data_IF_787856645186
#
_entry.id   IF_787856645186
#
_cell.length_a   1.000
_cell.length_b   1.000
_cell.length_c   1.000
_cell.angle_alpha   90.00
_cell.angle_beta   90.00
_cell.angle_gamma   90.00
#
_symmetry.space_group_name_H-M   'P 1'
#
loop_
_entity.id
_entity.type
_entity.pdbx_description
1 polymer ?
#
# COMPACT_ATOMS: atom_id res chain seq x y z
N UNK A 1 35.48 28.86 -11.89
CA UNK A 1 34.79 27.85 -12.89
C UNK A 1 33.54 28.27 -13.30
N UNK A 2 33.31 28.28 -14.67
CA UNK A 2 32.51 28.53 -15.06
C UNK A 2 31.30 27.46 -15.61
N UNK A 3 30.22 28.13 -15.36
CA UNK A 3 28.40 26.50 -14.78
C UNK A 3 28.03 27.38 -16.19
N UNK A 4 27.09 26.35 -17.20
CA UNK A 4 26.17 26.53 -18.02
C UNK A 4 25.39 25.86 -17.82
N UNK A 5 24.25 26.35 -17.43
CA UNK A 5 23.01 25.64 -17.22
C UNK A 5 21.70 24.97 -18.25
N UNK A 6 21.42 24.16 -18.60
CA UNK A 6 20.26 23.79 -19.82
C UNK A 6 19.35 23.04 -19.00
N UNK A 7 18.16 23.01 -19.39
CA UNK A 7 16.88 22.74 -18.94
C UNK A 7 16.54 21.02 -19.78
N UNK A 8 16.66 20.07 -19.18
CA UNK A 8 16.50 18.91 -20.30
C UNK A 8 14.77 18.35 -19.03
N UNK A 9 14.85 17.62 -20.30
CA UNK A 9 12.99 16.78 -20.06
C UNK A 9 13.32 15.96 -19.07
N UNK A 10 12.32 15.28 -18.48
CA UNK A 10 12.24 14.76 -16.89
C UNK A 10 12.30 15.48 -15.80
N UNK A 11 11.87 16.82 -15.88
CA UNK A 11 12.78 18.15 -14.91
C UNK A 11 13.94 17.85 -14.45
N UNK A 12 14.91 17.71 -15.51
CA UNK A 12 16.46 17.84 -15.05
C UNK A 12 17.21 18.72 -15.25
N UNK A 13 18.28 19.42 -14.64
CA UNK A 13 19.08 20.23 -15.11
C UNK A 13 20.96 19.49 -15.65
N UNK A 14 20.77 19.92 -16.86
CA UNK A 14 22.07 20.10 -17.41
C UNK A 14 22.79 21.16 -16.85
N UNK A 15 24.10 20.47 -16.42
CA UNK A 15 25.45 21.43 -16.05
C UNK A 15 27.04 20.71 -17.08
N UNK A 16 26.67 21.81 -17.76
CA UNK A 16 28.11 22.33 -18.14
C UNK A 16 29.30 22.57 -17.47
N UNK A 17 30.07 22.46 -17.20
CA UNK A 17 31.33 22.36 -15.84
C UNK A 17 32.47 22.60 -16.20
N UNK A 18 32.89 23.92 -17.06
CA UNK A 18 34.33 24.13 -17.29
C UNK A 18 35.45 24.36 -15.59
N UNK A 19 35.99 23.98 -15.29
CA UNK A 19 37.14 23.77 -14.39
C UNK A 19 38.26 24.69 -15.16
N UNK A 20 38.91 25.50 -14.54
CA UNK A 20 39.88 26.28 -14.54
C UNK A 20 41.29 25.72 -14.16
N UNK A 21 42.62 25.38 -15.48
CA UNK A 21 43.53 24.97 -15.20
C UNK A 21 44.29 24.86 -13.77
N UNK A 22 43.79 26.34 -12.99
CA UNK A 22 44.52 26.29 -11.75
C UNK A 22 44.15 25.39 -10.57
N UNK A 23 42.42 25.51 -10.71
CA UNK A 23 41.80 24.28 -9.56
C UNK A 23 42.58 23.15 -10.25
N UNK A 24 42.68 22.58 -11.25
CA UNK A 24 43.04 21.12 -12.22
C UNK A 24 44.02 20.69 -11.53
N UNK A 25 45.65 21.42 -11.45
CA UNK A 25 46.65 21.22 -10.69
C UNK A 25 46.45 21.73 -9.69
N UNK A 26 45.83 22.49 -8.91
CA UNK A 26 45.79 22.07 -7.48
C UNK A 26 45.52 20.80 -6.40
N UNK A 27 44.47 20.13 -7.64
CA UNK A 27 43.62 18.81 -6.88
C UNK A 27 44.75 18.06 -7.42
N UNK A 28 45.16 18.05 -8.51
CA UNK A 28 46.47 16.58 -8.86
C UNK A 28 47.47 17.19 -7.79
N UNK A 29 47.78 18.36 -7.72
CA UNK A 29 49.16 18.51 -6.60
C UNK A 29 49.10 18.08 -5.45
N UNK A 30 47.89 17.86 -4.62
CA UNK A 30 47.05 18.03 -3.41
C UNK A 30 46.85 16.21 -3.45
N UNK A 31 46.07 15.66 -4.09
CA UNK A 31 46.15 13.77 -4.10
C UNK A 31 47.57 13.27 -4.01
N UNK A 32 47.86 13.72 -5.14
CA UNK A 32 49.67 13.44 -5.19
C UNK A 32 50.63 13.30 -3.61
N UNK A 33 49.90 14.36 -3.05
CA UNK A 33 50.78 14.82 -1.62
C UNK A 33 50.01 13.76 -0.79
N UNK A 34 49.23 13.55 -0.77
CA UNK A 34 48.25 12.34 0.08
C UNK A 34 48.73 11.17 -0.04
N UNK A 35 48.81 11.30 -1.31
CA UNK A 35 48.88 9.37 -2.11
C UNK A 35 50.80 9.15 -1.19
N UNK A 36 51.52 10.47 -1.19
CA UNK A 36 53.12 10.65 -0.89
C UNK A 36 53.04 10.23 0.74
N UNK A 37 51.89 10.98 1.42
CA UNK A 37 51.79 10.99 3.25
C UNK A 37 51.54 9.31 3.29
N UNK A 38 50.29 8.48 2.42
CA UNK A 38 50.19 7.42 2.93
C UNK A 38 50.72 5.85 2.33
N UNK A 39 51.53 6.73 1.56
CA UNK A 39 52.47 5.63 0.23
C UNK A 39 52.88 4.85 1.63
N UNK A 40 52.91 3.64 1.52
CA UNK A 40 54.20 2.42 2.24
C UNK A 40 54.62 1.72 1.00
N UNK A 41 55.90 1.85 0.47
CA UNK A 41 56.85 1.85 -0.53
C UNK A 41 57.84 1.22 0.62
N UNK A 42 58.20 -0.13 -0.19
CA UNK A 42 59.70 -0.99 0.28
C UNK A 42 60.53 -0.29 -0.02
N UNK A 43 61.81 -0.07 1.06
CA UNK A 43 62.88 1.24 1.07
C UNK A 43 62.61 2.21 1.41
N UNK A 44 61.73 2.96 1.54
CA UNK A 44 61.15 4.17 1.69
C UNK A 44 61.06 4.72 2.96
N UNK A 45 61.24 5.42 3.78
CA UNK A 45 60.42 5.43 5.11
C UNK A 45 58.81 6.38 4.55
N UNK A 46 57.82 5.89 5.62
CA UNK A 46 56.33 6.45 5.23
C UNK A 46 56.75 7.89 5.09
N UNK A 47 56.23 8.72 4.24
CA UNK A 47 56.12 10.16 3.81
C UNK A 47 57.22 10.98 3.54
N UNK A 48 57.88 9.85 2.95
CA UNK A 48 59.38 10.45 2.46
C UNK A 48 59.13 9.85 1.50
N UNK A 49 59.02 9.23 0.58
CA UNK A 49 59.01 8.91 -0.57
C UNK A 49 59.10 9.82 -1.96
N UNK A 50 60.14 9.87 -2.58
CA UNK A 50 60.01 10.64 -3.79
C UNK A 50 58.96 10.97 -5.19
N UNK A 51 58.39 11.69 -5.27
CA UNK A 51 56.78 11.92 -6.04
C UNK A 51 57.04 11.34 -7.32
N UNK A 52 58.11 10.82 -8.25
CA UNK A 52 58.22 9.64 -8.84
C UNK A 52 58.06 8.51 -8.67
N UNK A 53 58.58 8.44 -7.91
CA UNK A 53 58.11 6.48 -7.53
C UNK A 53 57.00 6.72 -6.94
N UNK A 54 56.34 7.27 -6.21
CA UNK A 54 54.90 7.14 -5.81
C UNK A 54 54.07 7.38 -7.00
N UNK A 55 54.26 8.13 -8.25
CA UNK A 55 53.47 7.98 -9.70
C UNK A 55 53.92 6.95 -9.91
N UNK A 56 55.26 6.62 -10.47
CA UNK A 56 55.53 5.21 -10.71
C UNK A 56 54.58 4.14 -10.22
N UNK A 57 54.92 3.68 -8.86
CA UNK A 57 53.83 2.75 -8.29
C UNK A 57 52.82 2.70 -8.30
N UNK A 58 52.03 3.65 -8.16
CA UNK A 58 50.48 3.82 -7.89
C UNK A 58 49.82 3.73 -9.83
N UNK A 59 50.85 4.41 -10.63
CA UNK A 59 50.37 4.31 -11.90
C UNK A 59 49.32 5.96 -12.19
N UNK A 60 49.85 6.40 -13.05
CA UNK A 60 49.22 8.09 -13.32
C UNK A 60 47.66 7.57 -13.92
N UNK A 61 47.52 6.48 -14.27
CA UNK A 61 45.80 6.23 -14.55
C UNK A 61 45.20 6.22 -13.41
N UNK A 62 45.62 5.75 -12.20
CA UNK A 62 44.77 5.92 -10.89
C UNK A 62 44.57 7.31 -9.96
N UNK A 63 46.31 8.07 -9.95
CA UNK A 63 45.93 8.96 -9.95
C UNK A 63 45.12 10.09 -10.37
N UNK A 64 44.99 10.20 -11.65
CA UNK A 64 44.45 10.56 -12.64
C UNK A 64 42.33 10.12 -12.10
N UNK A 65 42.50 9.37 -12.29
CA UNK A 65 40.88 9.16 -11.84
C UNK A 65 40.87 9.79 -10.36
N UNK A 66 41.54 9.51 -8.82
CA UNK A 66 41.48 10.03 -8.17
C UNK A 66 41.21 11.34 -7.73
N UNK A 67 41.90 12.02 -8.64
CA UNK A 67 42.13 13.62 -8.95
C UNK A 67 40.29 14.20 -9.55
N UNK A 68 39.95 13.29 -10.73
CA UNK A 68 39.10 14.03 -11.38
C UNK A 68 37.54 13.15 -10.46
N UNK A 69 37.57 12.17 -9.54
CA UNK A 69 36.23 12.13 -8.68
C UNK A 69 36.41 13.05 -7.77
N UNK A 70 37.22 13.62 -7.40
CA UNK A 70 37.32 14.38 -6.46
C UNK A 70 37.22 16.10 -7.01
N UNK A 71 37.49 16.39 -7.97
CA UNK A 71 37.50 17.72 -8.79
C UNK A 71 35.98 17.72 -9.33
N UNK A 72 35.00 16.35 -9.78
CA UNK A 72 33.89 16.73 -10.13
C UNK A 72 33.36 17.00 -9.41
N UNK A 73 33.50 16.32 -8.19
CA UNK A 73 32.26 15.85 -7.32
C UNK A 73 32.35 17.51 -6.19
N UNK A 74 33.73 18.21 -5.84
CA UNK A 74 33.47 19.36 -5.28
C UNK A 74 33.33 20.48 -6.48
N UNK A 75 33.41 20.60 -7.71
CA UNK A 75 32.96 21.60 -8.57
C UNK A 75 31.65 21.78 -8.84
N UNK A 76 31.06 20.17 -8.77
CA UNK A 76 29.05 19.83 -8.90
C UNK A 76 28.90 20.46 -7.67
N UNK A 77 29.26 20.59 -6.34
CA UNK A 77 28.93 21.05 -5.12
C UNK A 77 28.92 22.63 -5.05
N UNK A 78 30.08 23.15 -5.59
CA UNK A 78 30.24 24.43 -5.90
C UNK A 78 29.22 25.09 -7.06
N UNK A 79 28.82 24.40 -8.25
CA UNK A 79 27.98 24.60 -9.31
C UNK A 79 26.35 24.88 -8.88
N UNK A 80 26.38 23.87 -7.62
CA UNK A 80 24.90 24.29 -7.03
C UNK A 80 24.76 24.85 -6.47
N UNK A 81 25.66 25.18 -5.08
CA UNK A 81 25.45 26.26 -4.30
C UNK A 81 25.13 28.13 -5.06
N UNK A 82 26.71 28.03 -6.70
CA UNK A 82 26.19 29.08 -7.01
C UNK A 82 25.22 29.54 -7.81
N UNK A 83 24.54 28.56 -8.41
CA UNK A 83 23.53 28.71 -9.41
C UNK A 83 21.64 28.24 -8.15
N UNK A 84 22.26 28.05 -7.54
CA UNK A 84 21.24 27.49 -6.24
C UNK A 84 20.31 26.70 -6.89
N UNK A 85 20.56 25.70 -7.01
CA UNK A 85 20.01 24.08 -7.72
C UNK A 85 19.09 23.54 -6.65
N UNK A 86 17.99 23.50 -6.60
CA UNK A 86 17.15 22.62 -5.43
C UNK A 86 17.38 20.74 -6.14
N UNK A 87 18.45 20.77 -5.91
CA UNK A 87 18.73 18.93 -6.21
C UNK A 87 17.96 17.92 -5.99
N UNK A 88 17.39 17.26 -6.60
CA UNK A 88 16.90 15.79 -6.23
C UNK A 88 18.16 14.73 -6.27
N UNK A 89 18.20 13.89 -5.39
CA UNK A 89 19.08 12.65 -5.34
C UNK A 89 20.63 12.86 -5.97
N UNK A 90 20.93 11.99 -7.16
CA UNK A 90 22.51 12.16 -6.87
C UNK A 90 22.42 12.74 -8.43
N UNK A 91 23.88 13.32 -8.81
CA UNK A 91 24.05 13.75 -10.03
C UNK A 91 24.56 12.42 -10.99
N UNK A 92 24.21 12.65 -11.88
CA UNK A 92 24.21 11.60 -13.04
C UNK A 92 25.34 12.08 -14.22
N UNK A 93 26.15 11.54 -14.29
CA UNK A 93 27.62 11.87 -15.04
C UNK A 93 27.55 12.04 -16.86
N UNK A 94 26.92 12.56 -17.43
CA UNK A 94 26.78 12.41 -18.80
C UNK A 94 28.13 12.16 -19.59
N UNK A 95 29.41 12.81 -19.38
CA UNK A 95 30.36 12.42 -20.16
C UNK A 95 30.91 11.30 -19.46
N UNK A 96 31.23 10.51 -20.52
CA UNK A 96 32.34 8.77 -20.26
C UNK A 96 33.76 9.59 -19.11
N UNK A 97 33.88 8.60 -17.73
CA UNK A 97 34.16 9.07 -16.76
C UNK A 97 36.01 8.56 -17.16
N UNK A 98 35.90 7.22 -18.45
CA UNK A 98 37.14 7.04 -19.22
C UNK A 98 37.76 7.80 -19.87
N UNK A 99 36.73 8.53 -20.39
CA UNK A 99 37.11 9.41 -21.37
C UNK A 99 37.79 10.90 -20.79
N UNK A 100 37.08 11.00 -20.03
CA UNK A 100 37.97 12.53 -19.19
C UNK A 100 39.30 12.16 -18.18
N UNK A 101 39.69 10.40 -17.98
CA UNK A 101 40.51 10.28 -17.48
C UNK A 101 41.85 9.44 -18.29
N UNK A 102 40.78 9.64 -19.78
CA UNK A 102 42.39 9.58 -20.84
C UNK A 102 42.46 10.99 -21.36
N UNK A 103 42.08 11.65 -21.27
CA UNK A 103 41.99 13.35 -21.93
C UNK A 103 42.44 14.17 -20.74
N UNK A 104 42.52 13.63 -19.40
CA UNK A 104 43.05 14.88 -17.67
C UNK A 104 44.28 14.84 -18.56
N UNK A 105 44.40 16.49 -18.02
CA UNK A 105 46.26 16.72 -18.47
C UNK A 105 46.20 17.81 -17.28
N UNK A 106 46.97 17.28 -15.86
CA UNK A 106 47.40 18.42 -15.01
C UNK A 106 47.42 19.66 -15.20
N UNK A 107 46.62 21.16 -15.14
CA UNK A 107 47.14 22.10 -15.21
C UNK A 107 46.42 22.42 -16.66
N UNK A 108 45.45 21.64 -17.44
CA UNK A 108 44.34 21.93 -18.68
C UNK A 108 43.17 22.22 -18.33
N UNK A 109 42.35 22.73 -18.82
CA UNK A 109 40.75 22.64 -18.25
C UNK A 109 40.43 21.65 -18.72
N UNK A 110 39.74 21.53 -17.79
CA UNK A 110 38.61 20.37 -17.75
C UNK A 110 36.77 20.84 -18.03
N UNK A 111 36.50 20.48 -18.98
CA UNK A 111 35.15 20.18 -19.11
C UNK A 111 34.21 18.97 -19.23
N UNK A 112 33.50 18.88 -18.32
CA UNK A 112 32.60 17.69 -18.10
C UNK A 112 30.59 18.16 -18.06
N UNK A 113 29.99 17.27 -18.62
CA UNK A 113 28.42 17.19 -18.22
C UNK A 113 27.85 16.49 -17.07
N UNK A 114 27.39 17.08 -16.21
CA UNK A 114 26.43 16.07 -15.26
C UNK A 114 24.88 16.88 -15.33
N UNK A 115 23.92 15.60 -15.39
CA UNK A 115 22.45 16.13 -15.05
C UNK A 115 22.22 15.80 -13.61
N UNK A 116 21.49 16.89 -13.09
CA UNK A 116 20.59 16.44 -11.83
C UNK A 116 19.35 16.43 -12.01
N UNK A 117 18.38 16.12 -11.34
CA UNK A 117 16.72 15.76 -11.05
C UNK A 117 16.76 17.19 -10.11
N UNK A 118 15.40 17.80 -10.47
CA UNK A 118 14.83 19.18 -10.06
C UNK A 118 13.41 18.57 -9.43
N UNK A 119 12.97 19.76 -8.71
CA UNK A 119 11.67 19.98 -8.32
C UNK A 119 10.56 20.29 -9.48
N UNK A 120 9.81 19.34 -10.37
CA UNK A 120 9.50 19.80 -11.46
C UNK A 120 8.45 20.91 -11.38
N UNK A 121 8.21 21.75 -12.22
CA UNK A 121 7.29 23.08 -12.73
C UNK A 121 5.77 21.98 -12.65
N UNK A 122 4.69 22.61 -12.37
CA UNK A 122 3.44 21.57 -12.60
C UNK A 122 2.99 23.30 -12.70
N UNK A 123 2.30 22.58 -14.38
CA UNK A 123 1.10 23.42 -15.24
C UNK A 123 0.47 22.82 -15.07
N UNK A 124 -1.02 23.97 -14.84
CA UNK A 124 -2.18 23.20 -14.81
C UNK A 124 -3.25 23.94 -15.78
N UNK A 125 -3.50 23.58 -16.69
CA UNK A 125 -4.84 24.34 -17.28
C UNK A 125 -5.93 25.03 -17.47
N UNK A 126 -6.67 24.14 -16.10
CA UNK A 126 -8.30 23.87 -15.80
C UNK A 126 -8.29 23.65 -14.99
N UNK A 127 -8.38 24.16 -13.63
CA UNK A 127 -9.06 24.00 -12.23
C UNK A 127 -10.02 24.23 -11.62
N UNK A 128 -11.03 25.50 -12.65
CA UNK A 128 -12.36 25.49 -12.51
C UNK A 128 -13.29 25.09 -13.00
N UNK A 129 -14.56 25.66 -12.92
CA UNK A 129 -15.59 24.69 -13.59
C UNK A 129 -15.72 23.59 -13.72
N UNK A 130 -15.16 22.34 -12.66
CA UNK A 130 -14.53 20.96 -13.15
C UNK A 130 -16.01 20.05 -12.98
N UNK A 131 -16.32 19.57 -13.92
CA UNK A 131 -17.90 18.93 -14.10
C UNK A 131 -17.08 17.39 -13.56
N UNK A 132 -17.83 17.01 -12.63
CA UNK A 132 -17.36 15.43 -11.79
C UNK A 132 -18.90 14.53 -11.67
N UNK A 133 -19.10 13.43 -11.99
CA UNK A 133 -19.80 12.33 -11.66
C UNK A 133 -19.29 11.91 -9.91
N UNK A 134 -20.07 11.82 -9.17
CA UNK A 134 -19.33 10.92 -7.92
C UNK A 134 -20.75 10.09 -7.23
N UNK A 135 -20.13 9.19 -6.95
CA UNK A 135 -21.18 7.72 -6.05
C UNK A 135 -22.30 8.24 -4.73
N UNK A 136 -23.24 8.56 -4.64
CA UNK A 136 -23.83 8.72 -3.52
C UNK A 136 -24.04 7.53 -2.81
N UNK A 137 -23.69 7.23 -1.53
CA UNK A 137 -24.11 6.44 -0.65
C UNK A 137 -24.98 6.65 0.26
N UNK A 138 -25.84 6.13 0.66
CA UNK A 138 -27.24 5.86 0.87
C UNK A 138 -27.11 5.36 2.14
N UNK A 139 -27.62 5.88 3.61
CA UNK A 139 -27.76 5.02 4.46
C UNK A 139 -28.58 3.71 4.39
N UNK A 140 -28.20 2.69 4.71
CA UNK A 140 -29.31 2.02 4.76
C UNK A 140 -29.59 1.57 6.05
N UNK A 141 -31.47 1.40 6.46
CA UNK A 141 -31.39 1.61 7.77
C UNK A 141 -31.68 0.04 8.06
N UNK A 142 -31.81 -0.61 7.42
CA UNK A 142 -31.69 -2.64 7.15
C UNK A 142 -30.83 -2.60 7.81
N UNK A 143 -29.32 -2.45 7.58
CA UNK A 143 -28.01 -2.83 8.14
C UNK A 143 -28.18 -2.27 9.66
N UNK A 144 -28.66 -1.71 9.90
CA UNK A 144 -28.85 -1.42 12.01
C UNK A 144 -29.69 -3.17 12.54
N UNK A 145 -30.59 -3.56 11.84
CA UNK A 145 -31.78 -4.58 12.23
C UNK A 145 -30.15 -5.34 11.74
N UNK A 146 -29.91 -5.90 10.81
CA UNK A 146 -28.92 -7.00 10.52
C UNK A 146 -27.89 -7.14 11.56
N UNK A 147 -27.38 -6.27 12.17
CA UNK A 147 -26.44 -5.65 13.23
C UNK A 147 -26.95 -6.35 14.37
N UNK A 148 -28.00 -5.98 14.64
CA UNK A 148 -28.56 -6.05 16.43
C UNK A 148 -28.76 -7.40 15.87
N UNK A 149 -30.12 -7.94 15.20
CA UNK A 149 -29.86 -9.56 14.78
C UNK A 149 -28.44 -10.16 15.00
N UNK A 150 -27.43 -9.88 14.39
CA UNK A 150 -26.46 -10.78 14.93
C UNK A 150 -25.50 -10.66 16.34
N UNK A 151 -25.97 -9.40 16.79
CA UNK A 151 -25.50 -9.40 18.25
C UNK A 151 -26.70 -10.80 19.39
N UNK A 152 -28.08 -10.40 18.47
CA UNK A 152 -28.87 -10.98 19.39
C UNK A 152 -28.71 -12.78 19.25
N UNK A 153 -28.06 -13.02 17.85
CA UNK A 153 -27.97 -14.57 17.62
C UNK A 153 -26.76 -14.86 18.24
N UNK A 154 -25.78 -14.50 18.86
CA UNK A 154 -24.31 -14.32 19.20
C UNK A 154 -24.46 -14.68 20.71
N UNK A 155 -25.78 -13.96 21.59
CA UNK A 155 -25.85 -14.11 22.31
C UNK A 155 -27.15 -14.55 23.09
N UNK A 156 -27.34 -15.72 22.17
CA UNK A 156 -28.60 -16.99 22.16
C UNK A 156 -28.16 -18.02 23.16
N UNK A 157 -29.34 -18.31 23.95
CA UNK A 157 -29.11 -19.28 24.68
C UNK A 157 -29.81 -20.36 24.14
N UNK A 158 -28.58 -21.77 24.27
CA UNK A 158 -28.81 -23.13 23.47
C UNK A 158 -29.93 -23.70 24.59
N UNK A 159 -30.78 -23.96 24.03
CA UNK A 159 -31.85 -25.10 24.50
C UNK A 159 -32.34 -26.02 23.84
N UNK A 160 -31.47 -27.68 24.84
CA UNK A 160 -32.19 -29.02 23.87
C UNK A 160 -33.39 -28.64 23.81
N UNK A 161 -33.55 -29.42 22.45
CA UNK A 161 -34.87 -29.64 21.52
C UNK A 161 -35.13 -30.94 21.95
N UNK A 162 -36.27 -32.25 22.47
CA UNK A 162 -37.06 -32.97 22.03
C UNK A 162 -37.70 -33.68 21.58
N UNK A 163 -37.87 -34.43 20.76
CA UNK A 163 -39.31 -34.50 19.85
C UNK A 163 -39.56 -34.27 18.70
N UNK A 164 -39.06 -33.24 18.18
CA UNK A 164 -38.86 -32.44 17.09
C UNK A 164 -37.61 -32.48 16.31
N UNK A 165 -38.13 -32.87 15.02
CA UNK A 165 -36.91 -32.75 13.81
C UNK A 165 -36.06 -31.74 13.74
N UNK A 166 -34.75 -31.81 13.40
CA UNK A 166 -34.12 -30.61 12.80
C UNK A 166 -34.58 -29.71 11.86
N UNK A 167 -34.46 -28.34 11.79
CA UNK A 167 -34.98 -27.38 11.35
C UNK A 167 -33.99 -26.05 11.07
N UNK A 168 -34.33 -25.35 10.27
CA UNK A 168 -33.16 -24.09 10.24
C UNK A 168 -32.88 -23.26 11.67
N UNK A 169 -32.17 -22.63 11.66
CA UNK A 169 -31.87 -21.87 12.84
C UNK A 169 -31.73 -22.77 14.05
N UNK A 170 -31.59 -24.00 14.13
CA UNK A 170 -31.23 -25.05 14.91
C UNK A 170 -29.87 -25.37 15.60
N UNK A 171 -29.01 -25.47 16.27
CA UNK A 171 -27.16 -25.80 16.60
C UNK A 171 -27.52 -27.37 16.57
N UNK A 172 -27.02 -28.16 16.11
CA UNK A 172 -26.99 -29.84 15.77
C UNK A 172 -25.46 -29.92 16.32
N UNK A 173 -25.49 -31.00 17.20
CA UNK A 173 -24.56 -31.71 17.69
C UNK A 173 -24.44 -33.21 16.64
N UNK A 174 -23.32 -32.95 15.91
CA UNK A 174 -22.90 -34.42 14.50
C UNK A 174 -21.90 -35.27 14.75
N UNK A 175 -21.96 -36.14 14.43
CA UNK A 175 -20.93 -36.95 14.02
C UNK A 175 -21.05 -37.21 12.11
N UNK A 176 -19.88 -36.77 11.78
CA UNK A 176 -19.73 -36.63 9.89
C UNK A 176 -18.69 -37.78 9.51
N UNK A 177 -18.68 -37.88 8.76
CA UNK A 177 -17.40 -38.86 7.53
C UNK A 177 -18.10 -38.69 5.97
N UNK A 178 -16.93 -38.27 5.34
CA UNK A 178 -16.82 -37.43 4.31
C UNK A 178 -16.33 -38.78 3.63
N UNK A 179 -16.96 -39.20 2.79
CA UNK A 179 -16.12 -39.86 1.07
C UNK A 179 -16.55 -39.51 0.03
N UNK A 180 -15.38 -39.78 -0.99
CA UNK A 180 -15.85 -39.40 -2.00
C UNK A 180 -16.80 -40.11 -2.87
N UNK A 181 -17.93 -39.44 -3.92
CA UNK A 181 -18.35 -40.23 -4.50
C UNK A 181 -17.93 -39.99 -5.94
N UNK A 182 -18.16 -41.22 -6.39
CA UNK A 182 -18.03 -41.38 -8.14
C UNK A 182 -19.30 -40.76 -8.59
N UNK A 183 -19.56 -40.19 -9.98
CA UNK A 183 -20.17 -40.01 -11.34
C UNK A 183 -21.98 -41.13 -10.68
N UNK A 184 -22.22 -41.83 -10.13
CA UNK A 184 -23.51 -42.35 -10.12
C UNK A 184 -23.80 -42.66 -8.46
N UNK A 185 -22.78 -41.56 -7.77
CA UNK A 185 -23.34 -41.23 -6.06
C UNK A 185 -23.01 -42.45 -5.07
N UNK A 186 -22.29 -43.24 -5.84
CA UNK A 186 -21.79 -44.52 -4.72
C UNK A 186 -19.98 -44.05 -3.80
N UNK A 187 -20.60 -43.87 -2.59
CA UNK A 187 -19.23 -43.89 -1.55
C UNK A 187 -18.26 -44.66 -1.52
N UNK A 188 -16.96 -43.66 -2.14
CA UNK A 188 -15.63 -44.45 -1.95
C UNK A 188 -14.79 -44.34 -1.33
N UNK A 189 -13.60 -44.19 -0.88
CA UNK A 189 -12.83 -43.69 0.27
C UNK A 189 -12.72 -42.39 0.76
N UNK A 190 -12.79 -42.57 2.48
CA UNK A 190 -12.60 -41.09 3.16
C UNK A 190 -11.86 -40.16 2.99
N UNK A 191 -11.59 -38.97 3.00
CA UNK A 191 -10.86 -38.28 2.66
C UNK A 191 -10.26 -37.28 3.75
N UNK A 192 -9.04 -36.94 3.76
CA UNK A 192 -8.54 -36.15 5.34
C UNK A 192 -9.13 -34.63 5.40
N UNK A 193 -9.92 -34.73 6.63
CA UNK A 193 -10.01 -33.56 7.14
C UNK A 193 -11.79 -33.97 6.86
N UNK A 194 -12.20 -34.66 6.19
CA UNK A 194 -14.03 -35.10 5.42
C UNK A 194 -14.50 -35.64 7.07
N UNK A 195 -13.86 -35.98 8.27
CA UNK A 195 -14.86 -36.66 9.10
C UNK A 195 -14.72 -35.71 10.89
N UNK A 196 -15.85 -35.57 11.37
CA UNK A 196 -15.18 -35.10 12.36
C UNK A 196 -16.62 -35.84 13.75
N UNK A 197 -16.50 -36.18 14.78
CA UNK A 197 -17.31 -36.48 16.26
C UNK A 197 -17.39 -35.43 16.94
N UNK A 198 -18.44 -35.07 17.71
CA UNK A 198 -19.10 -34.09 18.66
C UNK A 198 -19.12 -32.59 18.12
N UNK A 199 -19.32 -32.43 16.48
CA UNK A 199 -18.96 -31.00 15.49
C UNK A 199 -20.41 -30.50 16.00
N UNK A 200 -20.10 -29.18 16.49
CA UNK A 200 -21.21 -28.63 16.76
C UNK A 200 -21.58 -27.36 15.82
N UNK A 201 -22.36 -27.65 14.77
CA UNK A 201 -23.19 -26.88 13.63
C UNK A 201 -23.99 -26.00 13.67
N UNK A 202 -24.33 -25.13 13.26
CA UNK A 202 -25.42 -23.97 13.29
C UNK A 202 -26.41 -24.50 11.99
N UNK A 203 -27.29 -25.04 12.22
CA UNK A 203 -28.50 -25.62 11.13
C UNK A 203 -28.56 -24.03 10.09
N UNK A 204 -27.81 -23.55 9.56
CA UNK A 204 -27.83 -21.84 8.67
C UNK A 204 -27.67 -22.41 7.18
N UNK A 205 -28.20 -22.12 6.44
CA UNK A 205 -27.49 -21.90 4.69
C UNK A 205 -26.58 -21.14 4.78
N UNK A 206 -25.14 -21.93 3.66
CA UNK A 206 -24.10 -21.08 3.48
C UNK A 206 -23.24 -21.25 4.67
N UNK A 207 -23.41 -21.39 5.72
CA UNK A 207 -22.04 -21.68 6.61
C UNK A 207 -21.44 -23.12 6.45
N UNK A 208 -21.90 -23.76 5.59
CA UNK A 208 -21.14 -24.84 5.25
C UNK A 208 -21.12 -25.33 3.74
N UNK A 209 -20.87 -26.40 3.21
CA UNK A 209 -20.44 -26.79 1.92
C UNK A 209 -22.18 -26.87 1.32
N UNK A 210 -22.39 -26.51 0.74
CA UNK A 210 -24.24 -26.20 -0.25
C UNK A 210 -24.55 -27.54 -0.07
N UNK A 211 -25.67 -27.88 0.14
CA UNK A 211 -26.75 -29.16 0.29
C UNK A 211 -26.37 -29.73 1.34
N UNK A 212 -25.06 -29.66 2.34
CA UNK A 212 -24.81 -30.13 3.41
C UNK A 212 -25.89 -30.59 4.46
N UNK A 213 -26.14 -29.23 4.91
CA UNK A 213 -27.11 -28.69 5.64
C UNK A 213 -28.38 -28.87 5.56
N UNK A 214 -28.54 -28.57 4.05
CA UNK A 214 -30.30 -29.02 3.66
C UNK A 214 -30.12 -30.50 3.55
N UNK A 215 -29.14 -31.21 3.53
CA UNK A 215 -29.54 -32.60 3.91
C UNK A 215 -29.88 -33.27 5.45
N UNK A 216 -29.42 -32.30 6.27
CA UNK A 216 -29.92 -32.46 7.41
C UNK A 216 -31.14 -31.95 8.07
N UNK A 217 -32.24 -30.81 6.89
CA UNK A 217 -33.53 -31.01 7.57
C UNK A 217 -34.38 -31.71 7.84
N UNK A 218 -34.91 -32.55 8.94
CA UNK A 218 -36.03 -33.00 9.40
C UNK A 218 -35.10 -34.53 9.77
N UNK A 219 -34.17 -34.59 10.01
CA UNK A 219 -33.42 -35.59 10.85
C UNK A 219 -33.75 -35.68 11.88
N UNK A 220 -33.93 -36.89 12.92
CA UNK A 220 -34.10 -36.98 14.22
C UNK A 220 -33.26 -37.32 14.96
N UNK A 221 -33.08 -36.70 16.10
CA UNK A 221 -31.81 -36.94 17.30
C UNK A 221 -31.86 -38.69 16.96
N UNK A 222 -30.52 -39.57 17.07
CA UNK A 222 -30.01 -40.44 16.79
C UNK A 222 -30.28 -41.13 15.25
N UNK A 223 -30.87 -40.47 14.21
CA UNK A 223 -30.74 -41.07 13.52
C UNK A 223 -29.59 -40.55 12.34
N UNK A 224 -29.14 -41.70 11.38
CA UNK A 224 -28.19 -41.31 10.19
C UNK A 224 -28.66 -41.10 8.81
N UNK A 225 -28.45 -40.26 8.44
CA UNK A 225 -28.35 -39.80 6.45
C UNK A 225 -27.00 -40.06 5.99
N UNK A 226 -27.32 -40.72 4.78
CA UNK A 226 -26.56 -39.90 3.85
C UNK A 226 -26.61 -38.99 2.87
N UNK A 227 -25.75 -37.84 2.75
CA UNK A 227 -26.19 -36.28 1.96
C UNK A 227 -25.06 -36.10 1.11
N UNK A 228 -25.93 -36.65 -0.10
CA UNK A 228 -24.82 -36.41 -1.70
C UNK A 228 -24.44 -34.97 -1.69
N UNK A 229 -23.49 -34.28 -1.81
CA UNK A 229 -23.07 -32.70 -1.84
C UNK A 229 -21.90 -32.89 -2.97
N UNK A 230 -21.63 -31.73 -3.62
CA UNK A 230 -20.65 -31.37 -4.50
C UNK A 230 -19.89 -29.93 -3.67
N UNK A 231 -18.79 -30.25 -3.53
CA UNK A 231 -17.77 -29.53 -3.42
C UNK A 231 -17.58 -28.00 -3.90
N UNK A 232 -17.68 -26.44 -3.65
CA UNK A 232 -17.14 -24.97 -4.57
C UNK A 232 -16.04 -25.92 -5.49
N UNK A 233 -16.10 -24.77 -6.74
CA UNK A 233 -15.16 -24.92 -7.33
C UNK A 233 -14.03 -23.96 -7.10
N UNK A 234 -14.27 -23.23 -6.44
CA UNK A 234 -13.06 -21.96 -5.41
C UNK A 234 -12.54 -22.95 -4.03
N UNK A 235 -13.01 -24.14 -4.16
CA UNK A 235 -12.80 -24.84 -2.67
C UNK A 235 -11.07 -25.26 -2.10
N UNK A 236 -10.78 -24.45 -1.11
CA UNK A 236 -9.14 -24.06 -0.51
C UNK A 236 -7.94 -25.50 -0.98
N UNK A 237 -9.19 -26.65 -0.80
CA UNK A 237 -8.10 -27.98 -1.04
C UNK A 237 -8.46 -27.94 -2.43
N UNK A 238 -7.39 -28.14 -3.26
CA UNK A 238 -7.48 -28.51 -4.54
C UNK A 238 -8.47 -29.79 -5.45
N UNK A 239 -7.74 -31.07 -4.36
CA UNK A 239 -8.22 -32.31 -4.48
C UNK A 239 -9.53 -32.51 -4.37
N UNK A 240 -10.57 -31.50 -3.59
CA UNK A 240 -11.77 -31.15 -3.10
C UNK A 240 -12.25 -30.75 -4.43
N UNK A 241 -11.96 -29.32 -4.65
CA UNK A 241 -12.84 -28.46 -5.45
C UNK A 241 -13.22 -29.33 -6.63
N UNK A 242 -14.58 -28.71 -6.56
CA UNK A 242 -15.84 -29.00 -7.75
C UNK A 242 -15.58 -30.43 -7.48
N UNK A 243 -15.30 -31.67 -6.44
CA UNK A 243 -15.48 -32.93 -6.67
C UNK A 243 -16.93 -33.22 -5.69
N UNK A 244 -17.65 -34.12 -6.48
CA UNK A 244 -18.69 -35.01 -6.00
C UNK A 244 -17.97 -35.64 -4.38
N UNK A 245 -18.78 -35.65 -3.76
CA UNK A 245 -18.79 -36.52 -1.72
C UNK A 245 -19.95 -36.71 -1.34
N UNK A 246 -20.02 -37.83 -0.58
CA UNK A 246 -21.18 -38.54 0.42
C UNK A 246 -20.57 -37.98 1.38
N UNK A 247 -21.64 -37.51 2.33
CA UNK A 247 -21.34 -37.25 4.15
C UNK A 247 -22.53 -38.66 4.95
N UNK A 248 -21.83 -39.41 5.53
CA UNK A 248 -22.73 -39.96 6.35
C UNK A 248 -22.82 -39.16 7.31
N UNK A 249 -23.84 -38.72 7.84
CA UNK A 249 -24.28 -37.57 9.26
C UNK A 249 -25.12 -38.47 10.19
N UNK A 250 -24.67 -38.13 11.53
CA UNK A 250 -25.08 -38.85 12.37
C UNK A 250 -25.67 -37.77 13.81
N UNK A 251 -27.08 -37.11 14.11
CA UNK A 251 -27.43 -36.02 14.66
C UNK A 251 -27.44 -36.75 16.15
N UNK A 252 -26.54 -36.22 16.85
CA UNK A 252 -26.46 -36.74 18.53
C UNK A 252 -27.52 -35.72 19.34
N UNK A 253 -27.63 -34.59 19.05
CA UNK A 253 -27.92 -34.15 19.96
C UNK A 253 -28.62 -32.47 19.10
N UNK A 254 -29.64 -31.81 19.67
CA UNK A 254 -30.45 -30.82 18.85
C UNK A 254 -30.54 -30.12 19.62
N UNK A 255 -30.31 -28.92 19.59
CA UNK A 255 -30.62 -27.67 20.35
C UNK A 255 -31.42 -26.70 19.67
N UNK A 256 -32.20 -25.94 20.43
CA UNK A 256 -32.50 -24.13 20.04
C UNK A 256 -32.12 -23.32 20.61
N UNK A 257 -32.05 -22.07 19.70
CA UNK A 257 -31.08 -20.83 19.81
C UNK A 257 -32.35 -19.87 20.62
N UNK A 258 -32.67 -20.40 21.82
CA UNK A 258 -33.82 -19.21 22.16
C UNK A 258 -32.88 -17.47 22.27
N UNK A 259 -33.54 -16.82 21.36
CA UNK A 259 -33.08 -15.79 21.42
C UNK A 259 -33.24 -14.75 22.59
N UNK A 260 -32.12 -13.86 23.01
CA UNK A 260 -32.91 -12.83 23.53
C UNK A 260 -34.04 -11.76 23.87
N UNK A 261 -34.92 -11.58 24.17
CA UNK A 261 -36.01 -10.07 24.11
C UNK A 261 -35.13 -8.91 23.63
N UNK A 262 -35.82 -8.50 22.33
CA UNK A 262 -34.64 -6.62 21.99
C UNK A 262 -35.36 -5.82 22.86
N UNK A 263 -34.88 -6.00 24.44
CA UNK A 263 -35.09 -4.87 25.57
C UNK A 263 -33.72 -4.02 25.76
N UNK A 264 -34.08 -3.39 26.94
CA UNK A 264 -32.74 -2.55 27.40
C UNK A 264 -31.78 -3.43 28.21
N UNK A 265 -32.25 -4.08 29.13
CA UNK A 265 -31.24 -5.33 29.03
C UNK A 265 -30.38 -6.06 28.33
N UNK A 266 -31.10 -6.61 27.09
CA UNK A 266 -30.01 -7.01 26.26
C UNK A 266 -29.05 -5.62 25.72
N UNK A 267 -29.42 -4.42 25.93
CA UNK A 267 -28.71 -3.53 25.18
C UNK A 267 -27.50 -2.92 26.19
N UNK A 268 -27.85 -3.33 27.54
CA UNK A 268 -26.64 -3.06 28.30
C UNK A 268 -25.87 -4.15 28.60
N UNK A 269 -26.10 -5.60 28.22
CA UNK A 269 -25.40 -6.49 27.69
C UNK A 269 -24.20 -6.95 26.57
N UNK A 270 -24.90 -6.13 25.78
CA UNK A 270 -24.19 -6.27 24.34
C UNK A 270 -23.12 -4.90 23.87
N UNK A 271 -23.32 -4.02 25.00
CA UNK A 271 -23.11 -2.57 24.46
C UNK A 271 -22.93 -1.45 25.91
N UNK A 272 -22.58 -0.66 25.83
CA UNK A 272 -21.91 0.85 26.44
C UNK A 272 -23.61 1.24 26.58
N UNK A 273 -24.58 0.91 26.01
CA UNK A 273 -25.79 2.10 26.28
C UNK A 273 -27.07 1.53 26.93
N UNK A 274 -27.61 2.06 27.78
CA UNK A 274 -28.73 1.57 28.71
C UNK A 274 -29.63 1.11 28.01
N UNK A 275 -30.42 1.62 26.85
CA UNK A 275 -31.58 1.62 26.39
C UNK A 275 -31.06 1.13 25.08
N UNK A 276 -32.44 -0.09 24.65
CA UNK A 276 -32.24 -0.56 22.80
C UNK A 276 -32.54 0.53 22.16
N UNK A 277 -33.20 1.85 22.28
CA UNK A 277 -33.29 2.82 21.59
C UNK A 277 -32.00 3.50 21.77
N UNK A 278 -31.22 3.73 22.53
CA UNK A 278 -29.99 4.44 22.64
C UNK A 278 -28.82 3.90 21.97
N UNK A 279 -28.64 2.08 21.45
CA UNK A 279 -27.89 1.35 21.04
C UNK A 279 -28.52 1.59 19.58
N UNK A 280 -29.72 1.56 18.93
CA UNK A 280 -30.61 1.29 17.71
C UNK A 280 -29.88 3.41 17.33
N UNK A 281 -29.94 4.07 17.75
CA UNK A 281 -29.66 5.20 17.21
C UNK A 281 -27.98 5.85 17.31
N UNK A 282 -27.00 4.97 18.08
CA UNK A 282 -26.06 4.89 17.87
C UNK A 282 -25.22 4.54 17.10
N UNK A 283 -26.26 3.22 16.52
CA UNK A 283 -25.65 2.42 14.97
C UNK A 283 -26.03 2.98 13.33
N UNK A 284 -27.47 3.41 13.70
CA UNK A 284 -27.64 4.43 13.33
C UNK A 284 -26.54 5.82 12.26
N UNK A 285 -26.65 6.36 13.97
CA UNK A 285 -25.44 7.71 13.53
C UNK A 285 -24.65 7.09 13.08
N UNK A 286 -23.84 6.24 13.10
CA UNK A 286 -22.42 5.93 12.84
C UNK A 286 -22.24 5.19 11.34
N UNK A 287 -23.46 4.27 10.85
CA UNK A 287 -23.52 4.41 9.74
C UNK A 287 -23.82 5.45 8.48
N UNK A 288 -24.84 6.31 9.15
CA UNK A 288 -24.85 7.65 8.62
C UNK A 288 -23.38 8.34 8.08
N UNK A 289 -22.85 7.92 9.48
CA UNK A 289 -21.24 9.01 9.36
C UNK A 289 -20.54 8.32 7.90
N UNK A 290 -20.58 6.58 8.12
CA UNK A 290 -20.06 6.11 7.63
C UNK A 290 -19.98 6.39 5.88
N UNK A 291 -21.50 6.50 5.48
CA UNK A 291 -22.27 6.67 4.43
C UNK A 291 -21.63 8.01 4.14
N UNK A 292 -21.56 9.06 4.67
CA UNK A 292 -21.23 10.75 4.24
C UNK A 292 -20.23 10.49 4.32
N UNK A 293 -19.13 9.63 5.33
CA UNK A 293 -17.49 9.84 5.07
C UNK A 293 -17.16 9.29 3.34
N UNK A 294 -17.83 8.18 3.12
CA UNK A 294 -17.70 7.33 1.81
C UNK A 294 -18.05 8.40 0.83
N UNK A 295 -18.92 8.85 0.28
CA UNK A 295 -19.76 9.46 -0.11
C UNK A 295 -18.77 11.12 -0.55
N UNK A 296 -18.21 11.78 0.86
CA UNK A 296 -17.34 12.20 0.80
C UNK A 296 -15.94 12.15 -0.18
N UNK A 297 -15.54 10.85 0.53
CA UNK A 297 -14.29 10.45 -0.44
C UNK A 297 -14.47 10.29 -1.98
N UNK A 298 -15.52 9.59 -2.52
CA UNK A 298 -16.33 9.28 -3.61
C UNK A 298 -16.04 10.97 -4.54
N UNK A 299 -16.58 11.56 -4.03
CA UNK A 299 -16.56 13.30 -4.31
C UNK A 299 -14.85 13.86 -4.47
N UNK A 300 -14.11 13.80 -3.37
CA UNK A 300 -13.01 14.04 -3.68
C UNK A 300 -12.36 13.19 -4.50
N UNK A 301 -12.01 12.02 -4.46
CA UNK A 301 -11.73 11.59 -5.93
C UNK A 301 -12.17 11.18 -6.82
N UNK A 302 -12.98 11.71 -7.44
CA UNK A 302 -13.72 12.69 -8.47
C UNK A 302 -13.09 13.44 -9.11
N UNK A 303 -13.00 14.50 -8.03
CA UNK A 303 -12.48 15.83 -8.45
C UNK A 303 -10.99 15.84 -8.50
N UNK A 304 -9.86 14.73 -7.90
CA UNK A 304 -8.69 14.76 -8.17
C UNK A 304 -8.40 13.95 -9.20
N UNK A 305 -9.33 13.41 -9.20
CA UNK A 305 -8.85 12.27 -11.14
C UNK A 305 -9.26 13.71 -12.41
N UNK A 306 -10.26 14.03 -12.00
CA UNK A 306 -10.59 15.09 -13.26
C UNK A 306 -9.97 16.71 -13.06
N UNK A 307 -8.89 16.84 -11.86
CA UNK A 307 -8.06 17.52 -11.83
C UNK A 307 -6.81 17.43 -12.51
N UNK A 308 -6.32 16.12 -12.24
CA UNK A 308 -5.40 15.40 -12.81
C UNK A 308 -5.15 15.31 -14.21
N UNK A 309 -6.03 15.23 -15.07
CA UNK A 309 -6.04 15.13 -16.37
C UNK A 309 -5.72 16.73 -17.38
N UNK A 310 -6.09 17.70 -16.05
CA UNK A 310 -5.67 19.11 -16.68
C UNK A 310 -4.13 19.45 -16.22
N UNK A 311 -3.66 18.38 -15.83
CA UNK A 311 -2.06 18.95 -14.83
C UNK A 311 -1.23 18.15 -15.73
N UNK A 312 -0.10 18.77 -16.37
CA UNK A 312 0.85 18.84 -16.97
C UNK A 312 2.18 18.70 -16.66
N UNK A 313 3.00 17.88 -16.11
CA UNK A 313 4.31 17.78 -15.23
C UNK A 313 5.07 16.63 -15.84
N UNK A 314 6.16 17.10 -15.69
CA UNK A 314 8.06 16.05 -16.52
C UNK A 314 8.29 15.49 -15.37
N UNK A 315 7.80 14.55 -14.62
CA UNK A 315 8.53 13.80 -13.40
C UNK A 315 9.59 13.38 -13.69
N UNK A 316 10.76 13.45 -12.47
CA UNK A 316 11.88 12.84 -12.94
C UNK A 316 11.53 11.72 -11.75
N UNK A 317 12.63 10.56 -12.32
CA UNK A 317 12.74 8.98 -12.44
C UNK A 317 12.90 8.69 -10.90
N UNK A 318 13.57 9.92 -10.48
CA UNK A 318 13.98 9.59 -8.43
C UNK A 318 12.95 10.14 -7.67
N UNK A 319 11.87 11.23 -8.25
CA UNK A 319 10.78 10.95 -7.82
C UNK A 319 9.96 9.71 -7.54
N UNK A 320 9.84 9.34 -8.61
CA UNK A 320 8.46 8.37 -8.89
C UNK A 320 9.36 7.12 -8.48
N UNK A 321 10.59 6.84 -7.99
CA UNK A 321 10.72 5.82 -7.52
C UNK A 321 10.84 5.67 -5.88
N UNK A 322 11.39 7.14 -5.50
CA UNK A 322 11.02 7.37 -4.15
C UNK A 322 9.37 7.04 -3.44
N UNK A 323 8.72 7.74 -4.25
CA UNK A 323 6.91 7.56 -4.39
C UNK A 323 6.39 6.13 -3.95
N UNK A 324 7.42 5.27 -5.29
CA UNK A 324 6.62 3.64 -5.26
C UNK A 324 7.42 2.99 -4.02
N UNK A 325 8.54 3.19 -3.69
CA UNK A 325 9.45 2.96 -2.55
C UNK A 325 9.01 3.08 -0.93
N UNK A 326 8.40 4.41 -1.07
CA UNK A 326 7.21 4.93 -0.03
C UNK A 326 6.00 3.93 0.18
N UNK A 327 4.98 3.86 -1.05
CA UNK A 327 4.09 3.34 -1.10
C UNK A 327 3.91 1.71 -0.82
N UNK A 328 5.61 0.86 -1.12
CA UNK A 328 6.08 -0.51 -0.70
C UNK A 328 6.34 -0.69 0.97
N UNK A 329 6.77 0.71 1.26
CA UNK A 329 6.76 0.40 2.63
C UNK A 329 5.67 1.14 3.75
N UNK A 330 4.73 1.44 3.34
CA UNK A 330 3.54 1.90 3.50
C UNK A 330 2.45 0.58 3.65
N UNK A 331 2.93 -0.54 2.50
CA UNK A 331 1.78 -1.74 2.13
C UNK A 331 3.25 -3.17 3.55
N UNK A 332 4.23 -2.78 3.36
CA UNK A 332 4.81 -3.82 4.07
C UNK A 332 4.50 -3.64 5.78
N UNK A 333 4.16 -2.26 5.64
CA UNK A 333 3.97 -1.95 7.83
C UNK A 333 2.76 -2.35 7.97
N UNK A 334 1.68 -2.56 7.01
CA UNK A 334 0.18 -2.68 7.31
C UNK A 334 0.72 -4.62 7.32
N UNK A 335 0.93 -5.21 6.07
CA UNK A 335 1.23 -6.92 6.13
C UNK A 335 2.11 -7.05 7.32
N UNK A 336 2.64 -6.04 8.30
CA UNK A 336 3.70 -6.50 9.60
C UNK A 336 2.43 -6.56 10.83
N UNK A 337 1.45 -5.26 10.77
CA UNK A 337 0.55 -5.18 11.48
C UNK A 337 -0.73 -6.74 12.01
N UNK A 338 -1.01 -7.13 10.26
CA UNK A 338 -1.33 -8.57 10.54
C UNK A 338 -0.71 -9.62 10.75
N UNK A 339 0.85 -9.28 11.31
CA UNK A 339 1.12 -10.57 11.62
C UNK A 339 2.28 -11.60 10.71
N UNK A 340 2.18 -10.89 9.45
CA UNK A 340 3.34 -11.50 8.48
C UNK A 340 4.59 -11.08 8.66
N UNK A 341 5.38 -12.36 7.93
CA UNK A 341 7.18 -12.33 7.91
C UNK A 341 7.60 -11.30 6.68
N UNK A 342 7.45 -10.17 6.39
CA UNK A 342 7.57 -9.28 5.53
C UNK A 342 9.05 -9.79 4.82
N UNK A 343 9.98 -10.35 5.76
CA UNK A 343 11.38 -10.94 5.15
C UNK A 343 11.21 -11.88 3.89
N UNK A 344 10.05 -12.59 4.49
CA UNK A 344 9.80 -13.23 3.29
C UNK A 344 9.41 -13.57 2.06
N UNK A 345 8.34 -12.42 2.24
CA UNK A 345 7.34 -11.56 1.50
C UNK A 345 8.63 -10.83 0.10
N UNK A 346 9.04 -9.81 0.68
CA UNK A 346 9.80 -8.85 0.25
C UNK A 346 11.16 -9.12 -0.40
N UNK A 347 11.32 -10.41 -0.82
CA UNK A 347 12.73 -10.56 -1.65
C UNK A 347 13.15 -9.62 -2.68
N UNK A 348 14.53 -9.35 -2.99
CA UNK A 348 14.56 -8.29 -4.06
C UNK A 348 14.21 -8.54 -5.05
N UNK A 349 13.95 -9.39 -5.55
CA UNK A 349 13.22 -9.66 -7.14
C UNK A 349 11.50 -9.17 -7.04
N UNK A 350 11.09 -9.36 -5.85
CA UNK A 350 9.47 -9.61 -5.74
C UNK A 350 9.84 -7.42 -5.71
N UNK A 351 10.27 -6.93 -4.69
CA UNK A 351 10.64 -4.98 -4.63
C UNK A 351 10.77 -5.20 -6.08
N UNK A 352 11.29 -5.41 -6.72
CA UNK A 352 11.95 -4.27 -7.86
C UNK A 352 10.52 -4.87 -8.83
N UNK A 353 9.84 -5.31 -9.21
CA UNK A 353 8.78 -6.38 -9.81
C UNK A 353 7.30 -5.32 -9.37
N UNK A 354 7.41 -5.39 -7.54
CA UNK A 354 6.49 -4.16 -7.22
C UNK A 354 6.17 -2.96 -7.48
N UNK A 355 7.77 -2.27 -7.87
CA UNK A 355 8.37 -1.04 -7.55
C UNK A 355 7.89 -0.92 -9.25
N UNK A 356 7.92 -1.70 -10.15
CA UNK A 356 7.40 -1.56 -11.58
C UNK A 356 6.25 -1.03 -11.52
N UNK A 357 5.39 -2.60 -10.85
CA UNK A 357 4.25 -2.37 -11.41
C UNK A 357 3.06 -0.99 -10.52
N UNK A 358 3.96 -0.37 -9.29
CA UNK A 358 3.86 0.96 -8.60
C UNK A 358 4.23 1.61 -9.47
N UNK A 359 4.74 1.90 -10.39
CA UNK A 359 4.87 2.91 -11.09
C UNK A 359 4.33 3.81 -11.56
N UNK A 360 2.76 3.93 -12.59
CA UNK A 360 1.75 4.34 -13.00
C UNK A 360 1.21 4.62 -11.44
N UNK A 361 0.50 4.45 -10.41
CA UNK A 361 0.05 5.04 -9.22
C UNK A 361 0.69 5.78 -8.48
N UNK A 362 2.24 5.60 -8.20
CA UNK A 362 3.17 6.60 -7.65
C UNK A 362 3.12 7.73 -8.41
N UNK A 363 3.37 7.74 -9.99
CA UNK A 363 2.83 9.15 -10.74
C UNK A 363 1.70 9.61 -10.70
N UNK A 364 0.97 8.89 -10.41
CA UNK A 364 -0.64 9.54 -10.64
C UNK A 364 -0.39 10.38 -9.01
N UNK A 365 0.30 9.82 -8.05
CA UNK A 365 0.13 10.31 -6.21
C UNK A 365 0.72 11.43 -6.20
N UNK A 366 2.21 11.61 -7.11
CA UNK A 366 2.57 12.88 -7.12
C UNK A 366 1.84 13.64 -7.75
N UNK A 367 1.17 13.33 -9.10
CA UNK A 367 0.34 14.67 -9.43
C UNK A 367 -0.65 15.11 -8.84
N UNK A 368 -1.18 14.04 -8.18
CA UNK A 368 -2.23 14.39 -7.30
C UNK A 368 -2.04 15.57 -6.14
N UNK A 369 -0.72 15.38 -5.38
CA UNK A 369 -0.20 16.12 -4.61
C UNK A 369 0.49 17.57 -4.66
N UNK A 370 0.72 16.93 -6.08
CA UNK A 370 1.53 18.39 -7.04
C UNK A 370 0.34 19.68 -7.09
N UNK A 371 -0.79 18.66 -8.53
CA UNK A 371 -1.92 20.15 -8.61
C UNK A 371 -2.18 20.13 -7.01
N UNK A 372 -2.87 19.96 -6.11
CA UNK A 372 -3.45 20.39 -4.99
C UNK A 372 -2.47 21.57 -4.58
N UNK A 373 -0.78 21.34 -4.14
CA UNK A 373 0.02 22.41 -4.01
C UNK A 373 -0.19 23.42 -4.69
N UNK A 374 0.07 23.14 -5.93
CA UNK A 374 -0.14 24.20 -7.13
C UNK A 374 -1.51 25.00 -7.22
N UNK A 375 -2.74 24.41 -6.98
CA UNK A 375 -4.31 25.31 -6.67
C UNK A 375 -3.66 25.98 -5.71
N UNK A 376 -3.44 25.74 -4.39
CA UNK A 376 -2.91 26.15 -3.18
C UNK A 376 -2.22 27.14 -3.13
N UNK A 377 -1.15 27.16 -4.10
CA UNK A 377 -0.32 28.59 -4.32
C UNK A 377 -0.97 29.41 -5.07
N UNK A 378 -1.82 29.14 -6.24
CA UNK A 378 -2.51 30.10 -7.00
C UNK A 378 -3.82 30.73 -6.19
N UNK A 379 -4.72 30.12 -5.20
CA UNK A 379 -5.78 30.55 -4.81
C UNK A 379 -5.16 30.84 -3.50
N UNK A 380 -3.74 30.78 -3.04
CA UNK A 380 -3.58 31.41 -1.43
C UNK A 380 -4.44 30.99 -0.14
N UNK A 381 -4.28 29.17 -0.37
CA UNK A 381 -4.89 28.50 0.80
C UNK A 381 -4.21 28.30 1.65
N UNK A 382 -4.27 28.59 3.08
CA UNK A 382 -3.38 28.68 3.87
C UNK A 382 -4.48 27.93 5.38
N UNK A 383 -3.79 27.33 5.76
CA UNK A 383 -4.26 26.32 7.51
C UNK A 383 -3.69 27.34 8.59
N UNK A 384 -4.51 28.02 9.34
CA UNK A 384 -4.13 28.61 10.63
C UNK A 384 -3.57 28.09 11.48
N UNK A 385 -2.38 28.24 12.29
CA UNK A 385 -1.70 27.44 13.30
C UNK A 385 -2.94 27.41 14.44
N UNK A 386 -4.02 27.88 14.65
CA UNK A 386 -4.97 27.64 15.83
C UNK A 386 -5.86 26.35 15.10
N UNK A 387 -6.24 26.40 13.91
CA UNK A 387 -6.94 25.72 13.56
C UNK A 387 -6.25 23.96 13.95
N UNK A 388 -4.71 23.77 13.37
CA UNK A 388 -4.05 22.59 13.26
C UNK A 388 -3.93 22.77 14.78
N UNK A 389 -3.11 23.62 16.14
CA UNK A 389 -3.29 23.16 17.42
C UNK A 389 -4.72 22.71 17.68
N UNK A 390 -6.18 22.87 16.96
CA UNK A 390 -6.98 22.40 17.61
C UNK A 390 -7.40 20.88 17.16
N UNK A 391 -7.14 20.99 16.25
CA UNK A 391 -6.97 19.02 15.71
C UNK A 391 -6.40 18.22 16.23
N UNK A 392 -4.85 19.02 16.41
CA UNK A 392 -3.95 18.29 17.39
C UNK A 392 -4.43 17.81 18.24
N UNK A 393 -4.88 18.36 19.04
CA UNK A 393 -5.60 18.78 20.38
C UNK A 393 -6.91 17.42 20.48
N UNK A 394 -7.11 17.34 19.17
CA UNK A 394 -8.48 16.44 19.29
C UNK A 394 -8.11 15.24 19.21
N UNK A 395 -7.38 14.77 18.07
CA UNK A 395 -6.61 13.25 18.07
C UNK A 395 -5.71 13.58 19.27
N UNK A 396 -5.20 13.74 20.09
CA UNK A 396 -4.11 13.39 21.13
C UNK A 396 -4.85 13.14 22.41
N UNK A 397 -6.64 13.54 22.22
CA UNK A 397 -7.32 12.89 23.03
C UNK A 397 -7.64 11.92 22.53
N UNK A 398 -8.27 11.43 21.18
CA UNK A 398 -8.83 9.94 20.81
C UNK A 398 -7.66 8.89 21.28
N UNK A 399 -6.17 8.79 20.97
CA UNK A 399 -5.54 8.34 21.03
C UNK A 399 -4.25 8.37 22.35
N UNK A 400 -5.31 9.06 23.64
CA UNK A 400 -4.75 9.21 24.63
C UNK A 400 -4.27 8.25 25.89
N UNK A 401 -2.60 7.87 25.77
CA UNK A 401 -1.86 7.28 26.51
C UNK A 401 -0.79 6.46 25.60
N UNK A 402 -0.61 6.97 24.05
CA UNK A 402 0.35 6.14 22.52
C UNK A 402 1.33 7.57 22.88
N UNK A 403 2.62 6.98 22.72
CA UNK A 403 3.59 7.75 22.56
C UNK A 403 3.83 8.44 21.32
N UNK A 404 3.16 9.32 20.97
CA UNK A 404 2.75 10.06 19.84
C UNK A 404 3.74 11.46 19.74
N UNK A 405 4.57 10.93 18.46
CA UNK A 405 5.58 12.71 17.97
C UNK A 405 4.40 13.62 17.74
N UNK A 406 4.50 14.49 18.72
CA UNK A 406 3.55 15.62 17.84
C UNK A 406 3.99 16.71 17.35
N UNK A 407 5.47 16.36 16.41
CA UNK A 407 5.80 17.43 15.81
C UNK A 407 5.56 16.88 14.54
N UNK A 408 5.46 15.48 14.37
CA UNK A 408 5.31 14.65 13.18
C UNK A 408 3.61 14.34 12.97
N UNK A 409 2.66 14.46 14.42
CA UNK A 409 1.70 14.61 13.96
C UNK A 409 0.98 16.00 13.98
N UNK A 410 1.62 17.24 14.01
CA UNK A 410 1.22 18.80 13.34
C UNK A 410 1.27 18.83 12.18
N UNK A 411 2.37 18.16 11.20
CA UNK A 411 2.55 17.75 9.88
C UNK A 411 1.83 17.09 9.38
N UNK A 412 1.34 15.92 9.49
CA UNK A 412 0.29 15.12 9.07
C UNK A 412 -1.15 16.35 9.36
N UNK A 413 -1.32 16.97 10.19
CA UNK A 413 -2.69 17.41 10.53
C UNK A 413 -2.45 19.08 9.36
N UNK A 414 -1.68 19.75 9.43
CA UNK A 414 -1.48 20.48 8.20
C UNK A 414 -1.43 20.27 7.16
N UNK A 415 -0.95 18.84 6.40
CA UNK A 415 -1.34 18.62 5.10
C UNK A 415 -2.78 18.05 5.08
N UNK A 416 -3.37 17.51 6.03
CA UNK A 416 -4.83 17.16 6.03
C UNK A 416 -5.93 17.90 5.85
N UNK A 417 -5.57 19.00 6.92
CA UNK A 417 -6.66 20.48 7.03
C UNK A 417 -6.34 21.20 5.67
N UNK A 418 -4.93 21.19 4.98
CA UNK A 418 -4.59 21.83 3.35
C UNK A 418 -5.28 21.04 2.61
N UNK A 419 -5.36 20.34 2.40
CA UNK A 419 -6.47 19.09 1.21
C UNK A 419 -7.34 19.16 1.18
N UNK A 420 -8.08 19.26 2.45
CA UNK A 420 -9.81 19.76 2.95
C UNK A 420 -10.28 20.88 2.28
N UNK A 421 -9.03 21.54 3.03
CA UNK A 421 -9.82 23.52 2.40
C UNK A 421 -9.57 23.05 0.76
N UNK A 422 -8.17 22.57 0.24
CA UNK A 422 -8.24 22.53 -1.29
C UNK A 422 -9.49 22.25 -1.70
N UNK A 423 -9.58 21.23 -1.52
CA UNK A 423 -10.88 20.37 -2.04
C UNK A 423 -12.07 20.64 -1.74
N UNK A 424 -12.93 21.30 -0.98
CA UNK A 424 -13.66 22.42 -0.03
C UNK A 424 -14.01 23.51 -1.29
N UNK A 425 -12.64 24.62 -1.50
CA UNK A 425 -12.78 25.01 -2.88
C UNK A 425 -12.80 24.51 -4.09
N UNK A 426 -12.61 23.63 -4.51
CA UNK A 426 -12.66 22.97 -5.61
C UNK A 426 -14.29 22.63 -6.06
N UNK A 427 -14.94 22.08 -4.82
CA UNK A 427 -16.06 21.74 -5.40
C UNK A 427 -17.06 22.60 -5.01
N UNK A 428 -16.67 23.96 -3.97
CA UNK A 428 -17.33 24.79 -4.45
C UNK A 428 -17.38 25.82 -6.15
N UNK A 429 -16.32 25.61 -6.53
CA UNK A 429 -15.83 26.16 -7.67
C UNK A 429 -16.38 25.13 -9.16
N UNK A 430 -16.88 24.15 -8.84
CA UNK A 430 -16.74 23.04 -9.82
C UNK A 430 -18.40 22.66 -9.61
N UNK A 431 -18.56 21.58 -10.24
CA UNK A 431 -19.98 20.50 -10.74
C UNK A 431 -20.03 19.65 -9.96
N UNK A 432 -20.08 19.27 -8.70
CA UNK A 432 -20.20 17.62 -8.33
C UNK A 432 -21.93 16.70 -8.47
N UNK A 433 -21.67 16.00 -9.37
CA UNK A 433 -23.10 15.52 -9.59
C UNK A 433 -23.42 13.79 -9.26
N UNK A 434 -23.84 14.39 -8.09
CA UNK A 434 -24.72 12.74 -7.52
C UNK A 434 -24.95 11.84 -8.02
N UNK A 435 -24.36 10.69 -8.53
CA UNK A 435 -25.08 9.48 -8.94
C UNK A 435 -25.41 7.98 -8.11
N UNK A 436 -26.00 7.41 -8.21
CA UNK A 436 -26.49 6.00 -7.44
C UNK A 436 -24.93 5.15 -7.43
N UNK A 437 -25.07 4.46 -6.35
CA UNK A 437 -24.45 3.65 -6.17
C UNK A 437 -23.66 2.47 -6.92
N UNK A 438 -22.76 2.23 -7.35
CA UNK A 438 -22.44 1.20 -9.02
C UNK A 438 -22.48 1.95 -10.39
N UNK A 439 -23.29 3.08 -10.76
CA UNK A 439 -23.69 3.53 -11.78
C UNK A 439 -22.22 3.89 -12.95
N UNK A 440 -21.16 4.30 -12.27
CA UNK A 440 -20.22 4.76 -12.73
C UNK A 440 -18.81 3.61 -12.71
N UNK A 441 -19.19 2.28 -12.14
CA UNK A 441 -18.39 1.38 -12.48
C UNK A 441 -18.79 1.02 -14.12
N UNK A 442 -18.29 0.96 -15.22
CA UNK A 442 -18.68 0.06 -16.18
C UNK A 442 -19.12 -1.24 -16.13
N UNK A 443 -19.91 -1.45 -16.96
CA UNK A 443 -20.64 -2.70 -16.75
C UNK A 443 -19.97 -3.31 -18.05
N UNK A 444 -19.27 -4.62 -17.24
CA UNK A 444 -17.96 -5.04 -18.19
C UNK A 444 -16.18 -4.67 -18.36
N UNK A 445 -15.71 -4.56 -17.17
CA UNK A 445 -15.09 -5.35 -16.96
C UNK A 445 -14.98 -6.80 -16.06
N UNK A 446 -15.40 -7.96 -15.99
CA UNK A 446 -14.95 -9.27 -15.11
C UNK A 446 -13.70 -9.25 -15.78
N UNK A 447 -12.86 -8.82 -15.46
CA UNK A 447 -11.23 -8.69 -14.98
C UNK A 447 -11.57 -9.85 -13.99
N UNK A 448 -10.95 -11.06 -14.08
CA UNK A 448 -11.02 -12.08 -13.00
C UNK A 448 -9.90 -11.06 -11.89
N UNK A 449 -10.95 -10.99 -11.03
CA UNK A 449 -9.79 -11.00 -9.89
C UNK A 449 -9.02 -12.67 -9.72
N UNK A 450 -7.95 -12.66 -10.11
CA UNK A 450 -6.91 -13.47 -9.57
C UNK A 450 -7.02 -12.58 -8.63
N UNK A 451 -7.65 -13.72 -7.71
CA UNK A 451 -7.34 -13.98 -5.86
C UNK A 451 -5.73 -14.24 -5.74
N UNK A 452 -5.11 -13.07 -4.88
CA UNK A 452 -3.74 -13.77 -4.43
C UNK A 452 -3.18 -14.98 -4.46
N UNK A 453 -3.11 -15.89 -4.80
CA UNK A 453 -2.67 -17.28 -4.20
C UNK A 453 -1.57 -17.40 -4.04
N UNK A 454 -1.42 -17.23 -1.95
CA UNK A 454 0.03 -17.41 -2.15
C UNK A 454 1.19 -18.42 -2.24
N UNK A 455 0.41 -19.63 -2.98
CA UNK A 455 0.88 -20.74 -3.35
C UNK A 455 1.67 -21.16 -4.60
N UNK A 456 1.59 -20.33 -5.81
CA UNK A 456 2.46 -20.36 -6.82
C UNK A 456 3.58 -19.75 -6.96
N UNK A 457 4.50 -20.21 -5.51
CA UNK A 457 5.85 -19.73 -5.16
C UNK A 457 6.41 -21.62 -5.01
N UNK A 458 6.62 -22.45 -6.07
CA UNK A 458 6.97 -23.64 -6.17
C UNK A 458 7.62 -23.65 -7.69
N UNK A 459 8.71 -23.09 -7.94
CA UNK A 459 9.87 -23.71 -9.05
C UNK A 459 10.47 -24.65 -8.84
N UNK A 460 10.09 -26.20 -9.25
CA UNK A 460 10.91 -27.02 -9.69
C UNK A 460 12.25 -26.76 -9.38
N UNK A 461 12.68 -27.54 -8.20
CA UNK A 461 13.89 -28.06 -8.02
C UNK A 461 13.88 -29.57 -8.65
N UNK A 462 13.56 -30.11 -9.74
CA UNK A 462 14.11 -31.09 -10.13
C UNK A 462 15.48 -31.06 -10.62
N UNK A 463 16.52 -31.87 -10.33
CA UNK A 463 17.62 -32.64 -10.10
C UNK A 463 18.50 -32.49 -11.17
N UNK A 464 19.43 -32.41 -11.06
CA UNK A 464 20.52 -33.83 -11.70
C UNK A 464 22.30 -33.35 -11.87
N UNK A 465 22.88 -33.66 -10.86
CA UNK A 465 24.52 -33.79 -10.72
C UNK A 465 24.89 -32.21 -10.41
#
# INVERSE_FOLDING_TARGET
>A
MKVTQEKLPASQIGLEIEVPPEMSKQAYEKTVQDFTRNANIPGFRKGKVPRQVVIQRIGSTRIKATVLETLINDSLKQAVEQEKIDAIGEFELKTSFEDLVTQFEPGSPLTFSAAVDVPPDVEIDSYTGLTVQAEEIKPDPDRVNTVIENYRNQNATLVPVEGRAAQEGDVAIVDFTGRHADKDGEAGEEFPGGSASDFQLDLEEGKFIPGFIEGMFGMNVGETKEVEVTFPGDYPQPDLAGAPAVFSITLKELKAKELPELDDDFAQEVSEFETIAEFRESLETRFQKEAEQKTKANKEQALLEELVKHVTVDLPDTLVRREADYMLTQTAMQLQQQGMDIKQLFTRDVVESLRERSRPEAVNRIKRTMALGEVAKRESIKVEPDEISAKVEEMMAEYAGEDIDRDRLRQVVEEDLLKEKILAWLEEHGTVELVPEGSLTPAEEEDDEEAIDPTEATIDVATTT
#
